data_IF_818407729210
#
_entry.id   IF_818407729210
#
_cell.length_a   1.000
_cell.length_b   1.000
_cell.length_c   1.000
_cell.angle_alpha   90.00
_cell.angle_beta   90.00
_cell.angle_gamma   90.00
#
_symmetry.space_group_name_H-M   'P 1'
#
loop_
_entity.id
_entity.type
_entity.pdbx_description
1 polymer ?
#
# COMPACT_ATOMS: atom_id res chain seq x y z
N UNK A 1 1.84 -12.48 -20.04
CA UNK A 1 2.49 -10.77 -19.52
C UNK A 1 2.91 -10.95 -18.60
N UNK A 2 4.16 -10.47 -18.22
CA UNK A 2 4.93 -10.53 -16.85
C UNK A 2 3.74 -9.77 -16.09
N UNK A 3 3.82 -10.13 -14.77
CA UNK A 3 2.40 -10.13 -13.45
C UNK A 3 2.45 -8.37 -12.99
N UNK A 4 4.36 -7.86 -13.48
CA UNK A 4 4.21 -6.41 -13.07
C UNK A 4 3.71 -5.87 -13.81
N UNK A 5 3.66 -5.80 -15.17
CA UNK A 5 3.10 -5.00 -16.06
C UNK A 5 1.61 -5.20 -16.21
N UNK A 6 0.97 -6.66 -16.01
CA UNK A 6 -0.33 -6.49 -15.62
C UNK A 6 -1.07 -5.40 -14.13
N UNK A 7 0.12 -5.49 -12.91
CA UNK A 7 -0.59 -4.98 -12.26
C UNK A 7 -0.44 -3.13 -12.17
N UNK A 8 1.12 -2.73 -12.92
CA UNK A 8 0.78 -1.51 -13.49
C UNK A 8 -0.22 -1.37 -14.42
N UNK A 9 -0.87 -1.50 -15.28
CA UNK A 9 -1.22 -1.22 -16.22
C UNK A 9 -2.98 -0.91 -15.61
N UNK A 10 -3.24 -2.37 -15.25
CA UNK A 10 -4.65 -2.61 -14.21
C UNK A 10 -4.68 -1.36 -13.39
N UNK A 11 -3.46 -1.13 -12.45
CA UNK A 11 -4.18 -0.06 -11.30
C UNK A 11 -4.04 1.53 -12.87
N UNK A 12 -3.28 1.84 -13.17
CA UNK A 12 -3.11 3.04 -13.66
C UNK A 12 -4.13 3.53 -14.43
N UNK A 13 -4.71 2.05 -15.16
CA UNK A 13 -5.64 2.40 -16.60
C UNK A 13 -6.80 2.32 -16.06
N UNK A 14 -7.31 1.62 -14.95
CA UNK A 14 -7.94 1.02 -14.10
C UNK A 14 -8.48 2.27 -13.08
N UNK A 15 -7.60 2.78 -12.40
CA UNK A 15 -7.78 4.27 -11.53
C UNK A 15 -8.46 5.88 -12.73
N UNK A 16 -7.57 5.37 -14.02
CA UNK A 16 -8.28 5.86 -14.72
C UNK A 16 -9.92 6.17 -15.33
N UNK A 17 -10.03 4.53 -15.74
CA UNK A 17 -11.46 4.82 -16.24
C UNK A 17 -12.49 4.68 -15.14
N UNK A 18 -12.14 4.31 -13.50
CA UNK A 18 -13.22 4.63 -12.70
C UNK A 18 -13.27 5.64 -12.48
N UNK A 19 -12.14 6.53 -12.76
CA UNK A 19 -12.49 8.20 -11.87
C UNK A 19 -13.38 8.80 -13.69
N UNK A 20 -13.05 8.84 -14.68
CA UNK A 20 -13.72 9.54 -16.08
C UNK A 20 -14.91 8.55 -16.29
N UNK A 21 -15.16 7.14 -15.98
CA UNK A 21 -16.71 6.81 -16.43
C UNK A 21 -16.96 5.72 -16.01
N UNK A 22 -16.56 4.96 -14.92
CA UNK A 22 -17.33 4.06 -14.07
C UNK A 22 -16.59 3.23 -12.94
N UNK A 23 -16.64 2.75 -12.40
CA UNK A 23 -16.03 1.64 -11.20
C UNK A 23 -16.23 0.23 -11.89
N UNK A 24 -17.33 0.19 -11.99
CA UNK A 24 -18.00 -1.40 -12.16
C UNK A 24 -17.30 -2.08 -13.16
N UNK A 25 -16.86 -1.38 -14.34
CA UNK A 25 -15.79 -2.46 -15.32
C UNK A 25 -14.60 -2.49 -14.76
N UNK A 26 -14.29 -1.62 -13.61
CA UNK A 26 -12.70 -1.91 -13.00
C UNK A 26 -12.96 -3.07 -12.01
N UNK A 27 -13.99 -2.86 -11.16
CA UNK A 27 -15.06 -4.08 -10.30
C UNK A 27 -14.24 -5.34 -10.49
N UNK A 28 -15.02 -5.61 -12.14
CA UNK A 28 -14.98 -6.73 -13.09
C UNK A 28 -13.58 -7.01 -13.43
N UNK A 29 -12.38 -6.41 -13.50
CA UNK A 29 -11.04 -6.76 -14.11
C UNK A 29 -10.83 -7.14 -13.11
N UNK A 30 -10.52 -6.25 -12.14
CA UNK A 30 -9.91 -6.64 -10.96
C UNK A 30 -10.28 -7.85 -10.23
N UNK A 31 -11.71 -8.18 -9.67
CA UNK A 31 -12.03 -8.94 -9.20
C UNK A 31 -11.40 -10.91 -10.50
N UNK A 32 -11.62 -10.33 -11.23
CA UNK A 32 -11.31 -11.34 -12.26
C UNK A 32 -9.98 -12.10 -12.51
N UNK A 33 -8.89 -11.01 -11.98
CA UNK A 33 -7.56 -11.04 -12.22
C UNK A 33 -7.24 -11.75 -11.17
N UNK A 34 -7.86 -11.43 -10.03
CA UNK A 34 -7.36 -11.88 -8.68
C UNK A 34 -8.23 -12.97 -8.32
N UNK A 35 -9.29 -13.35 -8.88
CA UNK A 35 -9.56 -14.95 -9.08
C UNK A 35 -9.24 -15.75 -9.63
N UNK A 36 -8.42 -15.60 -10.92
CA UNK A 36 -8.05 -16.00 -12.06
C UNK A 36 -6.56 -16.65 -11.07
N UNK A 37 -6.12 -15.87 -10.71
CA UNK A 37 -4.08 -15.90 -9.87
C UNK A 37 -4.13 -16.72 -8.54
N UNK A 38 -5.61 -16.10 -7.34
CA UNK A 38 -5.88 -17.23 -6.69
C UNK A 38 -6.18 -18.64 -7.47
N UNK A 39 -6.48 -18.76 -8.27
CA UNK A 39 -6.90 -20.63 -8.88
C UNK A 39 -5.87 -20.82 -9.24
N UNK A 40 -4.84 -20.19 -9.94
CA UNK A 40 -3.46 -20.84 -10.46
C UNK A 40 -2.36 -20.81 -9.96
N UNK A 41 -2.21 -20.18 -8.52
CA UNK A 41 -1.06 -20.17 -7.58
C UNK A 41 -1.27 -20.88 -6.50
N UNK A 42 0.30 -20.66 -5.80
CA UNK A 42 0.26 -22.08 -4.77
C UNK A 42 -0.24 -21.97 -3.44
N UNK A 43 -0.10 -22.40 -2.57
CA UNK A 43 -0.83 -22.22 -1.21
C UNK A 43 -0.18 -20.91 -0.21
N UNK A 44 1.13 -20.99 -0.74
CA UNK A 44 1.37 -19.57 0.20
C UNK A 44 1.18 -18.27 0.15
N UNK A 45 0.97 -18.13 -1.69
CA UNK A 45 0.63 -17.11 -2.18
C UNK A 45 -1.12 -16.56 -1.99
N UNK A 46 -1.82 -17.79 -1.80
CA UNK A 46 -2.86 -18.04 -1.87
C UNK A 46 -3.11 -16.85 -0.26
N UNK A 47 -2.92 -17.88 0.92
CA UNK A 47 -2.37 -17.31 1.99
C UNK A 47 -2.16 -15.78 2.15
N UNK A 48 -1.08 -15.28 1.22
CA UNK A 48 -0.71 -13.99 1.09
C UNK A 48 -2.24 -13.23 1.11
N UNK A 49 -2.51 -13.64 -0.30
CA UNK A 49 -3.90 -12.93 -0.79
C UNK A 49 -4.98 -12.94 -0.26
N UNK A 50 -5.22 -13.52 1.03
CA UNK A 50 -6.46 -13.69 1.78
C UNK A 50 -5.71 -12.99 2.70
N UNK A 51 -4.93 -12.81 3.45
CA UNK A 51 -4.14 -11.89 4.30
C UNK A 51 -4.14 -10.69 4.01
N UNK A 52 -4.16 -10.21 2.99
CA UNK A 52 -3.74 -8.35 2.03
C UNK A 52 -5.56 -8.16 2.62
N UNK A 53 -6.55 -9.20 1.66
CA UNK A 53 -7.84 -8.77 1.49
C UNK A 53 -8.26 -8.22 3.65
N UNK A 54 -8.14 -9.51 3.78
CA UNK A 54 -8.60 -9.83 5.30
C UNK A 54 -7.76 -8.28 6.43
N UNK A 55 -6.64 -7.98 6.08
CA UNK A 55 -6.10 -6.49 6.90
C UNK A 55 -7.06 -5.53 5.98
N UNK A 56 -6.39 -5.58 4.71
CA UNK A 56 -6.53 -3.83 4.01
C UNK A 56 -7.92 -3.52 4.03
N UNK A 57 -8.78 -4.64 3.76
CA UNK A 57 -10.48 -4.23 3.72
C UNK A 57 -10.98 -3.48 4.89
N UNK A 58 -10.62 -3.51 6.18
CA UNK A 58 -10.97 -3.39 7.32
C UNK A 58 -10.82 -1.85 7.71
N UNK A 59 -9.19 -1.75 7.01
CA UNK A 59 -8.51 -0.85 7.21
C UNK A 59 -8.96 0.15 6.48
N UNK A 60 -9.19 0.04 5.75
CA UNK A 60 -9.47 1.05 4.13
C UNK A 60 -10.85 1.39 4.20
N UNK A 61 -11.70 0.41 4.90
CA UNK A 61 -13.36 1.36 5.19
C UNK A 61 -13.09 1.69 6.73
N UNK A 62 -12.31 2.00 7.57
CA UNK A 62 -12.12 2.56 9.22
C UNK A 62 -11.76 4.11 8.27
N UNK A 63 -10.53 3.73 7.59
CA UNK A 63 -9.73 5.15 7.21
C UNK A 63 -10.98 6.07 5.97
N UNK A 64 -11.37 5.15 5.23
CA UNK A 64 -12.47 6.11 4.38
C UNK A 64 -13.98 6.43 4.89
N UNK A 65 -14.64 5.42 5.90
CA UNK A 65 -15.65 5.52 6.24
C UNK A 65 -16.12 5.82 7.61
N UNK A 66 -15.33 5.81 8.59
CA UNK A 66 -14.88 5.93 10.02
C UNK A 66 -14.78 7.42 10.24
N UNK A 67 -12.91 7.29 10.27
CA UNK A 67 -12.14 7.94 10.34
C UNK A 67 -12.04 9.19 9.41
N UNK A 68 -12.58 9.16 8.11
CA UNK A 68 -12.55 10.47 6.82
C UNK A 68 -11.89 10.88 6.82
N UNK A 69 -10.50 10.00 6.84
CA UNK A 69 -9.15 10.71 6.65
C UNK A 69 -8.76 10.93 4.89
N UNK A 70 -9.90 10.58 4.09
CA UNK A 70 -10.03 10.89 2.55
C UNK A 70 -11.74 10.31 2.24
N UNK A 71 -11.56 10.53 1.61
CA UNK A 71 -12.74 10.26 0.78
C UNK A 71 -12.84 9.48 -0.85
N UNK A 72 -13.76 8.85 -0.83
CA UNK A 72 -13.71 8.14 -2.15
C UNK A 72 -14.99 9.61 -3.54
N UNK A 73 -14.57 9.70 -4.56
CA UNK A 73 -15.28 10.38 -5.31
C UNK A 73 -16.74 9.82 -5.52
N UNK A 74 -16.92 8.43 -5.27
CA UNK A 74 -18.11 8.47 -5.22
C UNK A 74 -18.91 8.05 -4.02
N UNK A 75 -18.24 8.18 -2.95
CA UNK A 75 -18.54 8.32 -1.55
C UNK A 75 -18.53 6.93 -1.05
N UNK A 76 -17.93 5.85 -1.40
CA UNK A 76 -18.46 4.58 -0.50
C UNK A 76 -16.54 4.24 -1.56
N UNK A 77 -15.92 2.99 -0.69
CA UNK A 77 -14.70 2.50 -1.00
C UNK A 77 -14.84 1.40 -2.65
N UNK A 78 -14.66 1.95 -3.35
CA UNK A 78 -14.33 0.82 -4.45
C UNK A 78 -14.40 -0.55 -4.14
N UNK A 79 -15.20 -1.51 -4.92
CA UNK A 79 -14.68 -3.45 -4.68
C UNK A 79 -13.36 -3.55 -5.17
N UNK A 80 -13.16 -3.18 -6.38
CA UNK A 80 -11.70 -3.19 -6.51
C UNK A 80 -10.60 -2.84 -5.82
N UNK A 81 -10.90 -1.91 -4.78
CA UNK A 81 -9.61 -1.53 -3.78
C UNK A 81 -9.24 -2.64 -3.04
N UNK A 82 -10.09 -3.82 -2.26
CA UNK A 82 -9.36 -4.84 -1.60
C UNK A 82 -8.44 -5.59 -2.48
N UNK A 83 -9.18 -6.03 -3.34
CA UNK A 83 -8.08 -6.66 -4.53
C UNK A 83 -6.77 -5.85 -4.87
N UNK A 84 -7.30 -4.54 -4.84
CA UNK A 84 -6.43 -3.79 -5.75
C UNK A 84 -4.65 -3.42 -4.73
N UNK A 85 -5.32 -3.56 -3.57
CA UNK A 85 -4.11 -3.85 -2.14
C UNK A 85 -3.24 -5.07 -2.76
N UNK A 86 -3.41 -6.09 -2.95
CA UNK A 86 -2.98 -7.37 -3.19
C UNK A 86 -2.06 -7.02 -4.56
N UNK A 87 -2.29 -6.83 -5.45
CA UNK A 87 -1.64 -6.32 -6.42
C UNK A 87 -0.32 -5.19 -6.20
N UNK A 88 -1.06 -4.15 -5.44
CA UNK A 88 0.16 -3.43 -4.79
C UNK A 88 1.14 -4.23 -4.39
N UNK A 89 0.62 -5.31 -3.06
CA UNK A 89 2.13 -5.84 -2.30
C UNK A 89 2.68 -7.01 -3.04
N UNK A 90 1.81 -7.76 -4.34
CA UNK A 90 2.66 -8.55 -5.50
C UNK A 90 3.77 -7.59 -6.25
N UNK A 91 3.27 -6.95 -6.82
CA UNK A 91 4.44 -5.64 -7.18
C UNK A 91 5.68 -5.33 -6.21
N UNK A 92 5.23 -5.06 -5.38
CA UNK A 92 5.90 -4.78 -4.23
C UNK A 92 7.10 -5.39 -3.62
N UNK A 93 6.66 -6.92 -3.66
CA UNK A 93 7.34 -7.97 -3.73
C UNK A 93 8.68 -8.18 -4.69
N UNK A 94 7.99 -7.93 -6.18
CA UNK A 94 8.60 -8.36 -6.94
C UNK A 94 9.92 -7.30 -7.15
N UNK A 95 9.69 -6.15 -6.92
CA UNK A 95 10.02 -4.76 -7.01
C UNK A 95 11.16 -5.12 -6.25
N UNK A 96 10.70 -5.19 -4.96
CA UNK A 96 12.27 -5.54 -3.73
C UNK A 96 12.97 -6.57 -4.09
N UNK A 97 12.55 -7.79 -4.73
CA UNK A 97 13.47 -8.68 -5.20
C UNK A 97 14.83 -8.23 -6.39
N UNK A 98 14.56 -6.63 -6.79
CA UNK A 98 15.27 -6.48 -8.00
C UNK A 98 15.90 -5.26 -6.82
N UNK A 99 15.98 -5.04 -5.56
CA UNK A 99 16.61 -3.92 -5.03
C UNK A 99 17.77 -4.08 -4.49
N UNK A 100 18.83 -3.64 -4.69
CA UNK A 100 19.81 -3.78 -3.91
C UNK A 100 19.58 -3.50 -2.25
N UNK A 101 20.61 -4.68 -1.65
CA UNK A 101 20.67 -4.80 0.02
C UNK A 101 20.54 -3.57 0.79
N UNK A 102 21.48 -2.57 0.22
CA UNK A 102 21.78 -1.18 1.07
C UNK A 102 21.14 -0.30 0.62
N UNK A 103 20.25 -0.71 -0.43
CA UNK A 103 19.69 0.74 -0.67
C UNK A 103 17.83 0.67 0.30
N UNK A 104 17.39 0.33 1.27
CA UNK A 104 15.93 0.63 1.25
C UNK A 104 15.91 1.73 2.62
N UNK A 105 17.01 2.11 3.27
CA UNK A 105 17.43 3.01 4.30
C UNK A 105 17.80 4.52 3.43
N UNK A 106 18.38 4.71 2.36
CA UNK A 106 18.74 5.52 1.84
C UNK A 106 16.97 6.18 0.78
N UNK A 107 16.68 4.87 0.63
CA UNK A 107 15.19 5.18 -0.18
C UNK A 107 14.27 5.23 0.69
N UNK A 108 14.39 5.52 2.06
CA UNK A 108 13.29 6.09 2.62
C UNK A 108 13.62 7.38 2.86
N UNK A 109 14.69 7.40 3.45
CA UNK A 109 15.64 8.72 3.76
C UNK A 109 15.52 10.27 2.49
N UNK A 110 15.17 9.49 1.29
CA UNK A 110 15.08 10.69 0.58
C UNK A 110 13.97 11.57 0.48
N UNK A 111 13.12 11.06 1.07
CA UNK A 111 11.59 11.72 1.70
C UNK A 111 11.60 12.60 2.33
N UNK A 112 12.77 12.50 3.36
CA UNK A 112 12.78 13.83 4.83
C UNK A 112 13.17 14.94 4.31
N UNK A 113 13.32 15.45 3.41
CA UNK A 113 13.46 16.97 3.33
C UNK A 113 12.29 17.59 2.77
N UNK A 114 11.27 16.67 2.13
CA UNK A 114 10.09 16.67 2.06
C UNK A 114 8.91 17.23 3.63
N UNK A 115 9.50 16.11 4.39
CA UNK A 115 8.65 15.69 5.18
C UNK A 115 9.00 17.12 6.32
N UNK A 116 10.37 17.37 6.88
CA UNK A 116 11.34 18.71 6.91
C UNK A 116 10.24 19.92 6.72
N UNK A 117 10.02 19.81 5.07
CA UNK A 117 9.30 21.03 4.39
C UNK A 117 7.88 21.37 5.52
N UNK A 118 7.11 20.30 4.51
CA UNK A 118 5.88 19.74 5.18
C UNK A 118 5.32 20.38 7.02
N UNK A 119 6.32 19.74 7.66
CA UNK A 119 6.46 19.88 8.76
C UNK A 119 6.77 21.64 9.47
N UNK A 120 7.54 22.52 8.71
CA UNK A 120 7.91 24.00 8.82
C UNK A 120 7.11 24.58 8.72
N UNK A 121 6.68 24.22 7.71
CA UNK A 121 5.07 25.09 7.02
C UNK A 121 3.85 24.91 7.44
N UNK A 122 3.93 24.14 8.45
CA UNK A 122 2.37 23.24 9.09
C UNK A 122 1.40 22.42 7.55
N UNK A 123 1.66 22.02 6.82
CA UNK A 123 0.71 21.83 5.59
C UNK A 123 0.64 20.29 5.55
N UNK A 124 1.92 19.46 6.03
CA UNK A 124 2.21 18.17 6.21
C UNK A 124 2.73 17.30 7.30
N UNK A 125 2.14 18.03 8.78
CA UNK A 125 2.45 17.52 10.13
C UNK A 125 2.25 15.74 10.05
N UNK A 126 1.52 15.48 9.22
CA UNK A 126 1.44 13.91 10.07
C UNK A 126 2.79 13.52 9.24
N UNK A 127 3.41 13.47 8.16
CA UNK A 127 4.10 12.94 7.69
C UNK A 127 5.26 12.53 8.67
N UNK A 128 5.89 13.56 10.06
CA UNK A 128 6.85 13.30 10.76
C UNK A 128 6.25 12.07 11.65
N UNK A 129 5.33 11.89 12.04
CA UNK A 129 4.78 10.50 12.80
C UNK A 129 4.80 9.42 11.24
N UNK A 130 4.53 9.26 10.14
CA UNK A 130 4.52 8.43 9.50
C UNK A 130 6.34 7.81 8.70
N UNK A 131 6.96 9.07 8.26
CA UNK A 131 8.34 8.67 8.44
C UNK A 131 9.22 8.26 9.55
N UNK A 132 8.58 8.25 10.51
CA UNK A 132 9.07 7.61 12.25
C UNK A 132 8.69 6.08 12.11
N UNK A 133 7.57 5.73 11.59
CA UNK A 133 7.04 4.57 11.99
C UNK A 133 7.57 3.95 10.36
N UNK A 134 7.96 4.55 9.26
CA UNK A 134 8.52 3.89 8.38
C UNK A 134 9.82 3.55 8.34
N UNK A 135 10.73 4.15 9.13
CA UNK A 135 12.03 3.80 9.59
C UNK A 135 12.01 2.96 10.64
N UNK A 136 11.19 3.18 11.72
CA UNK A 136 11.30 1.94 12.46
C UNK A 136 10.89 0.53 11.74
N UNK A 137 9.94 0.76 10.80
CA UNK A 137 9.80 -0.66 9.83
C UNK A 137 10.88 -1.17 8.85
N UNK A 138 11.66 -0.39 8.76
CA UNK A 138 12.70 -0.31 7.84
C UNK A 138 14.20 -0.65 8.27
N UNK A 139 14.20 -0.42 9.77
CA UNK A 139 15.39 -0.34 10.59
C UNK A 139 15.45 -1.67 11.54
N UNK A 140 13.68 -2.32 11.75
CA UNK A 140 13.68 -3.51 12.51
C UNK A 140 12.60 -4.47 12.21
N UNK A 141 11.94 -4.27 10.73
CA UNK A 141 11.33 -4.98 10.53
C UNK A 141 11.64 -6.20 9.50
N UNK A 142 11.25 -7.65 9.48
CA UNK A 142 11.86 -8.34 8.78
C UNK A 142 12.28 -7.97 7.30
N UNK A 143 11.82 -7.42 6.08
CA UNK A 143 11.58 -7.02 4.99
C UNK A 143 11.79 -5.61 4.77
N UNK A 144 13.04 -5.15 4.69
CA UNK A 144 13.19 -3.69 4.77
C UNK A 144 13.37 -3.19 3.14
N UNK A 145 13.68 -4.65 2.36
CA UNK A 145 13.62 -4.20 1.22
C UNK A 145 11.95 -3.76 0.46
N UNK A 146 10.81 -4.81 1.09
CA UNK A 146 9.90 -4.12 0.54
C UNK A 146 9.34 -3.88 1.38
N UNK A 147 9.55 -3.24 2.62
CA UNK A 147 8.77 -1.43 3.03
C UNK A 147 9.61 -0.59 2.34
N UNK A 148 10.72 -0.23 1.80
CA UNK A 148 11.16 0.82 0.36
C UNK A 148 10.40 0.85 -0.66
N UNK A 149 9.94 -0.50 -0.87
CA UNK A 149 9.54 -0.73 -2.40
C UNK A 149 8.05 -0.33 -2.21
N UNK A 150 6.90 -0.39 -1.34
CA UNK A 150 5.69 -0.12 -0.99
C UNK A 150 6.03 1.22 -0.72
N UNK A 151 6.84 1.90 0.19
CA UNK A 151 6.37 3.33 0.43
C UNK A 151 6.50 4.25 -1.34
N UNK A 152 7.32 3.91 -1.86
CA UNK A 152 7.47 4.32 -3.52
C UNK A 152 6.12 4.33 -4.16
N UNK A 153 5.84 2.57 -4.44
CA UNK A 153 4.80 2.59 -5.01
C UNK A 153 3.38 3.24 -4.37
N UNK A 154 3.12 2.99 -3.37
CA UNK A 154 2.09 3.59 -2.88
C UNK A 154 1.89 5.10 -3.27
N UNK A 155 3.26 5.84 -2.74
CA UNK A 155 3.41 7.51 -3.09
C UNK A 155 3.16 7.35 -4.71
N UNK A 156 3.50 6.88 -5.54
CA UNK A 156 3.20 6.15 -7.11
C UNK A 156 1.49 6.76 -7.27
N UNK A 157 0.84 5.39 -6.51
CA UNK A 157 -0.14 5.22 -7.16
C UNK A 157 -1.29 6.20 -6.18
N UNK A 158 -0.60 6.73 -5.03
CA UNK A 158 -1.57 8.03 -4.66
C UNK A 158 -1.68 9.19 -5.18
N UNK A 159 -0.70 9.67 -5.79
CA UNK A 159 -0.62 10.33 -6.37
C UNK A 159 -1.02 10.62 -7.77
N UNK A 160 -1.08 9.46 -8.27
CA UNK A 160 -2.03 9.58 -9.55
C UNK A 160 -3.32 9.43 -9.30
N UNK A 161 -3.35 7.99 -8.19
CA UNK A 161 -5.17 8.48 -7.98
C UNK A 161 -5.88 9.54 -7.55
N UNK A 162 -5.33 10.56 -6.49
CA UNK A 162 -5.91 12.04 -6.12
C UNK A 162 -5.59 12.72 -7.37
N UNK A 163 -5.06 13.19 -8.43
CA UNK A 163 -4.75 13.46 -9.60
C UNK A 163 -5.69 13.34 -10.47
N UNK A 164 -6.49 12.40 -10.37
CA UNK A 164 -7.48 11.75 -11.63
C UNK A 164 -8.95 11.98 -10.32
N UNK A 165 -8.60 12.32 -9.38
CA UNK A 165 -9.77 12.80 -8.41
C UNK A 165 -10.64 11.39 -7.65
N UNK A 166 -10.08 10.10 -8.09
CA UNK A 166 -10.40 9.20 -7.64
C UNK A 166 -10.95 9.04 -5.85
N UNK A 167 -10.09 9.59 -5.33
CA UNK A 167 -10.37 10.06 -3.70
C UNK A 167 -9.50 11.10 -3.05
N UNK A 168 -10.09 11.86 -2.28
CA UNK A 168 -9.44 13.16 -1.75
C UNK A 168 -8.75 12.54 -0.47
N UNK A 169 -7.96 13.56 0.37
CA UNK A 169 -7.30 13.38 1.44
C UNK A 169 -7.41 14.67 2.49
N UNK A 170 -8.29 14.56 3.47
CA UNK A 170 -8.79 15.86 4.39
C UNK A 170 -7.04 16.25 4.66
N UNK A 171 -7.17 17.74 4.47
CA UNK A 171 -6.18 18.72 4.76
C UNK A 171 -5.48 18.62 6.09
N UNK A 172 -6.78 18.41 6.96
CA UNK A 172 -6.69 18.41 8.36
C UNK A 172 -7.05 16.97 9.04
N UNK A 173 -6.31 16.23 9.81
CA UNK A 173 -6.32 15.15 9.59
C UNK A 173 -7.40 14.69 10.95
N UNK A 174 -9.01 14.30 11.08
CA UNK A 174 -9.43 14.39 11.53
C UNK A 174 -9.40 13.67 13.51
N UNK A 175 -9.55 14.45 14.49
CA UNK A 175 -9.52 13.96 16.12
C UNK A 175 -7.44 13.96 16.24
N UNK A 176 -6.95 14.29 15.29
CA UNK A 176 -5.27 14.36 15.83
C UNK A 176 -5.06 15.80 16.03
N UNK A 177 -5.42 17.14 15.12
CA UNK A 177 -5.03 18.17 15.19
C UNK A 177 -4.06 18.02 14.24
N UNK A 178 -3.29 16.97 13.36
CA UNK A 178 -2.65 16.80 12.65
C UNK A 178 -3.14 17.54 11.19
N UNK A 179 -2.09 18.28 10.41
CA UNK A 179 -2.08 18.35 8.45
C UNK A 179 -2.11 16.92 7.45
N UNK A 180 -2.36 17.31 6.59
CA UNK A 180 -1.48 16.29 5.03
C UNK A 180 -1.51 16.75 4.54
N UNK A 181 -1.25 16.38 3.33
CA UNK A 181 -1.42 16.64 1.86
C UNK A 181 -2.29 15.87 1.26
N UNK A 182 -2.50 16.28 0.65
CA UNK A 182 -3.59 15.32 -0.73
C UNK A 182 -2.37 15.07 -1.97
N UNK A 183 -2.10 13.67 -2.09
CA UNK A 183 -1.75 12.51 -1.08
C UNK A 183 -0.73 13.02 0.27
N UNK A 184 -0.95 12.41 1.59
CA UNK A 184 0.14 12.49 2.26
C UNK A 184 1.49 11.37 1.89
N UNK A 185 2.39 12.49 2.02
CA UNK A 185 3.80 11.82 1.59
C UNK A 185 4.06 10.48 1.95
N UNK A 186 3.96 9.79 2.76
CA UNK A 186 4.04 8.73 3.76
C UNK A 186 2.77 7.89 4.18
N UNK A 187 1.63 7.81 3.32
CA UNK A 187 0.93 7.08 3.53
C UNK A 187 1.08 5.56 3.23
N UNK A 188 2.13 5.60 2.33
CA UNK A 188 3.21 3.99 2.43
C UNK A 188 3.03 3.20 3.93
N UNK A 189 3.57 3.83 5.17
CA UNK A 189 3.65 3.72 6.46
C UNK A 189 2.59 2.73 6.67
N UNK A 190 1.77 2.69 6.34
CA UNK A 190 0.31 1.40 6.58
C UNK A 190 0.51 0.20 5.84
N UNK A 191 0.66 0.60 4.48
CA UNK A 191 1.05 -0.68 3.47
C UNK A 191 2.77 -1.47 4.50
N UNK A 192 3.33 -0.58 4.82
CA UNK A 192 4.76 -1.37 5.91
C UNK A 192 4.06 -2.03 6.77
N UNK A 193 3.09 -1.36 7.59
CA UNK A 193 2.34 -2.22 8.48
C UNK A 193 1.41 -3.57 7.90
N UNK A 194 0.28 -3.28 7.18
CA UNK A 194 -0.20 -4.43 6.46
C UNK A 194 0.92 -5.40 5.96
N UNK A 195 1.95 -5.21 5.27
CA UNK A 195 3.33 -6.45 5.12
C UNK A 195 3.87 -6.67 6.42
N UNK A 196 4.04 -6.27 7.25
CA UNK A 196 4.38 -7.47 8.28
C UNK A 196 3.23 -8.15 8.75
N UNK A 197 1.78 -7.29 8.94
CA UNK A 197 1.12 -8.72 9.27
C UNK A 197 0.73 -9.89 8.25
N UNK A 198 0.67 -9.26 7.16
CA UNK A 198 0.65 -10.65 5.99
C UNK A 198 1.81 -11.80 6.27
N UNK A 199 3.08 -11.44 6.71
CA UNK A 199 4.39 -12.02 6.53
C UNK A 199 4.34 -12.89 7.80
N UNK A 200 3.72 -11.97 8.64
CA UNK A 200 3.19 -13.01 10.28
C UNK A 200 2.35 -13.91 9.76
N UNK A 201 1.26 -13.40 9.08
CA UNK A 201 0.10 -14.75 8.72
C UNK A 201 0.84 -16.08 8.51
N UNK A 202 1.54 -15.19 7.19
CA UNK A 202 2.10 -16.74 6.32
C UNK A 202 3.13 -17.29 7.38
N UNK A 203 3.80 -17.04 7.82
CA UNK A 203 4.59 -17.86 8.72
C UNK A 203 4.30 -18.16 9.63
N UNK A 204 2.86 -17.77 10.35
CA UNK A 204 1.96 -18.71 11.03
C UNK A 204 1.46 -19.86 10.46
N UNK A 205 0.93 -19.58 9.30
CA UNK A 205 0.10 -20.64 8.51
C UNK A 205 0.70 -21.84 7.53
N UNK A 206 1.93 -21.11 7.40
CA UNK A 206 3.18 -22.23 6.68
C UNK A 206 3.75 -22.96 7.96
N UNK A 207 3.51 -22.38 9.27
CA UNK A 207 4.23 -23.35 10.31
C UNK A 207 5.65 -23.22 10.41
N UNK A 208 6.33 -21.88 10.22
CA UNK A 208 7.62 -21.93 10.65
C UNK A 208 7.20 -21.31 12.52
N UNK A 209 8.71 -21.17 12.09
CA UNK A 209 9.60 -20.75 13.65
C UNK A 209 8.79 -19.29 13.51
N UNK A 210 8.76 -18.63 14.22
CA UNK A 210 8.53 -16.97 14.45
C UNK A 210 10.04 -16.67 14.25
N UNK A 211 10.96 -16.47 14.71
CA UNK A 211 12.42 -16.36 14.49
C UNK A 211 12.79 -16.39 12.87
N UNK A 212 12.57 -17.35 12.21
CA UNK A 212 12.50 -17.35 10.77
C UNK A 212 11.90 -16.47 9.93
N UNK A 213 10.69 -15.63 10.46
CA UNK A 213 10.33 -14.85 9.13
C UNK A 213 11.00 -13.45 8.63
N UNK A 214 12.60 -13.66 8.96
CA UNK A 214 13.51 -12.07 8.47
C UNK A 214 13.76 -13.02 7.11
N UNK A 215 13.44 -13.39 6.41
CA UNK A 215 14.03 -14.09 4.86
C UNK A 215 12.79 -14.22 3.87
N UNK A 216 12.02 -14.38 4.29
CA UNK A 216 11.22 -15.56 3.61
C UNK A 216 10.19 -14.92 2.15
N UNK A 217 9.95 -13.65 2.51
CA UNK A 217 8.84 -12.82 1.55
C UNK A 217 9.71 -12.39 0.20
N UNK A 218 11.08 -12.48 0.63
CA UNK A 218 11.46 -12.54 -0.96
C UNK A 218 11.86 -13.60 -1.64
N UNK A 219 11.91 -15.16 -1.15
CA UNK A 219 12.16 -16.10 -1.60
C UNK A 219 11.06 -16.45 -2.81
#
# INVERSE_FOLDING_TARGET
MRREVLYVLTIAIGLLISAEYAQWPVDIWCIGIFSYIFWVTDRKERIEMLAVLAFATPMELFFSEVWLIYEYQRGFMPLFVPVGHYFLFDLGRRVAKRLPEGSPMPLVLLLVPLVIYGAIQGTDTSAVFLILLTLGFTMYGPEPRLYASMVWLALFMELWGTYLENWEWAANVPWTGLTAWNPPLLVGAFYCFGDLLVNLSVAKFEGQPMAEVNHDVLG
#
